data_IF_181567254376
#
_entry.id   IF_181567254376
#
_cell.length_a   1.000
_cell.length_b   1.000
_cell.length_c   1.000
_cell.angle_alpha   90.00
_cell.angle_beta   90.00
_cell.angle_gamma   90.00
#
_symmetry.space_group_name_H-M   'P 1'
#
loop_
_entity.id
_entity.type
_entity.pdbx_description
1 polymer ?
#
# COMPACT_ATOMS: atom_id res chain seq x y z
N UNK A 1 6.23 14.10 17.16
CA UNK A 1 6.27 12.79 16.73
C UNK A 1 6.71 12.84 15.48
N UNK A 2 7.82 12.13 15.30
CA UNK A 2 7.70 12.14 13.38
C UNK A 2 7.02 10.80 13.01
N UNK A 3 6.86 11.27 11.52
CA UNK A 3 5.92 10.20 10.79
C UNK A 3 6.54 8.68 10.76
N UNK A 4 5.99 7.24 10.21
CA UNK A 4 6.03 5.98 9.82
C UNK A 4 6.48 6.12 9.13
N UNK A 5 7.85 5.43 8.94
CA UNK A 5 9.10 5.04 7.72
C UNK A 5 8.46 3.63 7.58
N UNK A 6 8.52 2.77 5.89
CA UNK A 6 8.04 1.49 5.85
C UNK A 6 9.21 0.79 6.20
N UNK A 7 8.54 -0.27 6.73
CA UNK A 7 9.24 -2.02 7.32
C UNK A 7 10.30 -2.33 6.14
N UNK A 8 9.46 -2.20 5.12
CA UNK A 8 10.22 -2.71 3.89
C UNK A 8 11.74 -2.63 3.58
N UNK A 9 12.45 -1.12 3.91
CA UNK A 9 13.31 -0.56 4.16
C UNK A 9 14.05 -1.45 4.57
N UNK A 10 14.03 -2.53 5.35
CA UNK A 10 14.73 -3.50 6.02
C UNK A 10 15.56 -4.71 4.71
N UNK A 11 14.58 -4.77 4.31
CA UNK A 11 14.64 -5.95 3.34
C UNK A 11 15.76 -5.66 2.42
N UNK A 12 16.75 -6.56 2.11
CA UNK A 12 17.62 -6.45 0.78
C UNK A 12 17.51 -5.76 -0.20
N UNK A 13 18.03 -4.90 -0.98
CA UNK A 13 17.80 -4.63 -1.92
C UNK A 13 16.30 -4.90 -3.10
N UNK A 14 15.51 -3.96 -2.61
CA UNK A 14 14.32 -4.34 -3.71
C UNK A 14 14.66 -4.00 -5.22
N UNK A 15 13.87 -4.79 -5.95
CA UNK A 15 14.32 -4.61 -7.54
C UNK A 15 13.82 -2.73 -8.02
N UNK A 16 14.64 -2.15 -8.52
CA UNK A 16 14.51 -0.93 -8.36
C UNK A 16 13.87 -0.78 -9.73
N UNK A 17 12.87 -0.32 -10.26
CA UNK A 17 12.58 0.20 -11.64
C UNK A 17 12.73 2.12 -11.49
N UNK A 18 14.15 2.43 -11.87
CA UNK A 18 14.20 4.07 -11.60
C UNK A 18 14.16 4.16 -10.20
N UNK A 19 13.58 5.06 -10.02
CA UNK A 19 13.53 5.61 -8.46
C UNK A 19 12.89 5.21 -7.42
N UNK A 20 11.69 3.81 -7.29
CA UNK A 20 10.73 3.41 -7.14
C UNK A 20 10.69 1.65 -6.85
N UNK A 21 10.57 1.04 -5.78
CA UNK A 21 10.76 -0.13 -5.59
C UNK A 21 9.52 -1.08 -6.40
N UNK A 22 10.04 -2.31 -6.88
CA UNK A 22 9.06 -3.11 -7.60
C UNK A 22 9.00 -4.15 -6.09
N UNK A 23 8.22 -4.11 -5.25
CA UNK A 23 7.74 -4.96 -4.03
C UNK A 23 6.67 -5.97 -4.54
N UNK A 24 6.93 -6.93 -4.01
CA UNK A 24 6.17 -8.24 -4.13
C UNK A 24 4.74 -7.80 -3.59
N UNK A 25 3.79 -8.26 -4.10
CA UNK A 25 2.46 -7.75 -4.14
C UNK A 25 1.07 -9.16 -4.03
N UNK A 26 0.22 -9.39 -3.27
CA UNK A 26 -0.83 -9.71 -3.16
C UNK A 26 -1.78 -9.36 -4.03
N UNK A 27 -1.52 -9.78 -5.49
CA UNK A 27 -2.99 -9.05 -6.35
C UNK A 27 -2.97 -10.44 -7.17
N UNK A 28 -4.58 -10.35 -7.81
CA UNK A 28 -5.16 -11.06 -8.84
C UNK A 28 -5.03 -10.14 -10.24
N UNK A 29 -4.13 -8.83 -10.06
CA UNK A 29 -4.54 -8.05 -10.92
C UNK A 29 -3.07 -8.66 -12.51
N UNK A 30 -3.15 -8.63 -13.14
CA UNK A 30 -1.94 -8.71 -13.82
C UNK A 30 -0.59 -7.43 -13.68
N UNK A 31 0.69 -7.62 -13.68
CA UNK A 31 1.62 -6.60 -13.19
C UNK A 31 3.04 -6.77 -13.12
N UNK A 32 3.90 -6.27 -13.10
CA UNK A 32 5.32 -6.59 -13.68
C UNK A 32 5.89 -6.74 -12.17
N UNK A 33 5.28 -6.18 -10.81
CA UNK A 33 5.16 -6.86 -9.50
C UNK A 33 5.53 -8.51 -9.73
N UNK A 34 5.75 -9.10 -8.30
CA UNK A 34 5.80 -10.44 -8.34
C UNK A 34 4.92 -10.82 -7.44
N UNK A 35 4.31 -11.53 -7.80
CA UNK A 35 2.82 -11.94 -7.09
C UNK A 35 3.00 -12.76 -5.58
N UNK A 36 2.48 -12.86 -4.33
CA UNK A 36 2.55 -13.04 -3.43
C UNK A 36 1.93 -14.44 -3.17
N UNK A 37 1.61 -15.46 -2.80
CA UNK A 37 1.03 -16.61 -2.59
C UNK A 37 -0.21 -16.03 -2.16
N UNK A 38 -1.89 -16.51 -2.63
CA UNK A 38 -2.55 -15.79 -1.79
C UNK A 38 -3.10 -16.11 -0.63
N UNK A 39 -3.57 -16.09 0.45
CA UNK A 39 -3.85 -17.04 1.33
C UNK A 39 -5.01 -16.65 1.33
N UNK A 40 -6.09 -17.99 0.53
CA UNK A 40 -7.53 -17.91 0.48
C UNK A 40 -8.18 -18.09 2.37
N UNK A 41 -7.18 -17.91 3.46
CA UNK A 41 -7.97 -18.66 4.66
C UNK A 41 -8.69 -17.07 4.88
N UNK A 42 -7.86 -15.57 4.44
CA UNK A 42 -8.44 -14.32 5.03
C UNK A 42 -9.14 -14.05 4.04
N UNK A 43 -10.54 -12.73 4.42
CA UNK A 43 -11.30 -12.14 4.27
C UNK A 43 -10.37 -11.16 3.32
N UNK A 44 -10.87 -10.83 1.97
CA UNK A 44 -10.49 -9.82 1.03
C UNK A 44 -10.64 -8.69 1.99
N UNK A 45 -11.01 -8.07 2.88
CA UNK A 45 -11.01 -6.54 3.32
C UNK A 45 -10.56 -7.06 4.94
N UNK A 46 -9.52 -7.80 5.18
CA UNK A 46 -8.77 -8.34 6.09
C UNK A 46 -7.21 -8.27 6.05
N UNK A 47 -6.55 -7.42 6.46
CA UNK A 47 -4.59 -7.23 6.35
C UNK A 47 -4.22 -8.28 7.63
N UNK A 48 -3.65 -9.29 6.83
CA UNK A 48 -2.85 -10.55 6.94
C UNK A 48 -1.96 -9.50 8.11
N UNK A 49 -1.41 -10.07 9.19
CA UNK A 49 -0.34 -9.70 10.37
C UNK A 49 1.26 -9.55 9.62
N UNK A 50 1.72 -8.32 10.21
CA UNK A 50 2.91 -8.01 9.50
C UNK A 50 4.00 -8.90 9.29
N UNK A 51 3.66 -10.05 10.10
CA UNK A 51 4.85 -10.80 10.01
C UNK A 51 4.70 -12.08 9.16
N UNK A 52 3.44 -12.38 8.20
CA UNK A 52 2.92 -13.23 7.37
C UNK A 52 3.61 -12.76 6.10
N UNK A 53 4.08 -14.14 5.26
CA UNK A 53 4.46 -13.99 3.79
C UNK A 53 4.11 -13.53 2.90
N UNK A 54 2.40 -13.50 3.64
CA UNK A 54 1.71 -12.28 2.46
C UNK A 54 1.24 -10.91 2.69
N UNK A 55 1.81 -10.34 3.48
CA UNK A 55 1.81 -8.92 4.17
C UNK A 55 2.39 -7.65 3.24
N UNK A 56 2.00 -7.47 2.68
CA UNK A 56 2.01 -6.81 1.25
C UNK A 56 2.56 -5.11 2.13
N UNK A 57 3.19 -4.63 0.71
CA UNK A 57 3.50 -2.94 0.85
C UNK A 57 1.72 -2.34 0.60
N UNK A 58 0.90 -2.30 -0.27
CA UNK A 58 -0.23 -1.68 -0.03
C UNK A 58 -0.76 -2.17 1.66
N UNK A 59 -0.91 -3.00 2.04
CA UNK A 59 -1.25 -3.41 3.78
C UNK A 59 -0.92 -2.53 4.39
N UNK A 60 0.30 -1.89 4.37
CA UNK A 60 0.90 -1.15 5.40
C UNK A 60 0.82 -0.11 5.03
N UNK A 61 0.46 0.33 3.58
CA UNK A 61 0.33 1.86 3.30
C UNK A 61 -1.16 2.06 4.27
N UNK A 62 -2.59 0.96 3.96
CA UNK A 62 -3.49 1.60 4.48
C UNK A 62 -3.39 1.52 5.68
N UNK A 63 -2.64 0.40 6.92
CA UNK A 63 -2.70 0.91 8.30
C UNK A 63 -1.78 2.19 8.77
N UNK A 64 -0.93 2.61 8.19
CA UNK A 64 0.09 4.05 8.42
C UNK A 64 -0.77 5.39 7.70
N UNK A 65 -1.89 4.96 6.75
CA UNK A 65 -2.73 5.99 6.03
C UNK A 65 -3.11 6.94 6.75
N UNK A 66 -3.89 6.48 8.34
CA UNK A 66 -4.39 7.30 9.03
C UNK A 66 -3.70 8.10 9.90
N UNK A 67 -2.38 7.60 10.38
CA UNK A 67 -1.55 8.61 11.09
C UNK A 67 -0.78 9.29 10.15
N UNK A 68 -0.09 9.11 9.15
CA UNK A 68 0.42 9.40 8.44
C UNK A 68 -0.40 11.08 7.75
N UNK A 69 -1.59 10.33 7.37
CA UNK A 69 -1.93 11.76 6.54
C UNK A 69 -2.07 13.29 7.53
N UNK A 70 -1.56 12.35 8.69
CA UNK A 70 -1.52 14.13 9.38
C UNK A 70 -0.07 15.07 9.58
N UNK A 71 0.74 14.16 9.02
CA UNK A 71 1.99 15.12 8.94
C UNK A 71 2.15 15.83 8.01
N UNK A 72 2.63 17.02 7.82
CA UNK A 72 3.33 17.51 6.34
C UNK A 72 4.63 17.33 5.73
N UNK A 73 5.56 17.16 6.63
CA UNK A 73 6.80 16.72 6.39
C UNK A 73 6.99 15.12 6.56
N UNK A 74 7.28 14.36 5.57
CA UNK A 74 7.78 13.41 5.44
C UNK A 74 9.76 13.14 5.01
N UNK A 75 10.41 12.41 6.09
CA UNK A 75 11.60 12.46 5.49
C UNK A 75 11.85 11.07 5.06
N UNK A 76 12.32 10.79 3.80
CA UNK A 76 12.63 9.56 2.72
C UNK A 76 13.79 9.00 3.40
N UNK A 77 13.71 8.21 4.09
CA UNK A 77 14.82 7.42 4.43
C UNK A 77 14.80 5.77 3.79
N UNK A 78 14.26 5.62 2.38
CA UNK A 78 14.48 4.46 1.76
C UNK A 78 13.33 4.56 0.47
N UNK A 79 13.85 3.68 -0.33
CA UNK A 79 13.43 3.25 -2.18
C UNK A 79 11.32 3.11 -1.12
N UNK A 80 10.97 2.29 -0.37
CA UNK A 80 10.13 1.52 0.02
C UNK A 80 8.95 3.07 0.67
N UNK A 81 9.51 4.11 1.05
CA UNK A 81 9.14 5.43 1.48
C UNK A 81 8.27 5.67 0.26
N UNK A 82 9.09 5.65 -1.13
CA UNK A 82 8.42 6.36 -1.79
C UNK A 82 7.26 5.57 -2.43
N UNK A 83 7.28 4.89 -2.64
CA UNK A 83 6.04 3.51 -2.15
C UNK A 83 5.07 4.34 -1.58
N UNK A 84 5.14 4.19 -0.15
CA UNK A 84 4.84 4.35 1.00
C UNK A 84 3.91 5.48 0.44
N UNK A 85 4.53 6.59 0.27
CA UNK A 85 4.10 8.14 -0.04
C UNK A 85 3.17 8.54 -1.36
N UNK A 86 3.76 7.42 -2.43
CA UNK A 86 2.82 7.28 -3.07
C UNK A 86 1.26 6.43 -2.98
N UNK A 87 1.18 5.67 -2.58
CA UNK A 87 0.03 5.35 -2.13
C UNK A 87 -1.21 5.80 -1.09
N UNK A 88 0.10 6.75 0.16
CA UNK A 88 -1.10 7.37 0.53
C UNK A 88 -1.51 8.66 -0.19
N UNK A 89 -0.99 9.10 -0.99
CA UNK A 89 -1.71 9.75 -2.45
C UNK A 89 -2.73 9.41 -2.83
N UNK A 90 -2.65 8.19 -3.96
CA UNK A 90 -3.59 7.59 -4.39
C UNK A 90 -4.51 7.21 -3.54
N UNK A 91 -4.90 6.52 -1.99
CA UNK A 91 -5.52 6.85 -1.08
C UNK A 91 -6.87 7.96 -1.17
N UNK A 92 -5.72 8.96 -0.87
CA UNK A 92 -6.81 10.12 -0.83
C UNK A 92 -7.28 10.80 -2.19
N UNK A 93 -6.76 10.44 -3.15
CA UNK A 93 -7.63 10.70 -4.41
C UNK A 93 -8.52 9.89 -4.55
N UNK A 94 -8.14 8.23 -4.39
CA UNK A 94 -9.51 7.51 -4.00
C UNK A 94 -10.88 7.77 -3.14
N UNK A 95 -10.91 8.21 -1.91
CA UNK A 95 -11.07 8.82 -1.13
C UNK A 95 -11.86 10.27 -1.32
N UNK A 96 -11.54 11.37 -2.27
CA UNK A 96 -12.28 12.28 -2.70
C UNK A 96 -13.38 11.88 -4.26
N UNK A 97 -12.61 10.87 -4.92
CA UNK A 97 -13.73 10.23 -5.89
C UNK A 97 -15.27 9.76 -5.16
N UNK A 98 -14.60 8.66 -4.08
CA UNK A 98 -16.09 8.22 -3.49
C UNK A 98 -17.02 9.01 -2.65
N UNK A 99 -18.59 9.36 -2.86
CA UNK A 99 -19.27 10.38 -2.48
C UNK A 99 -20.13 9.38 -1.35
N UNK A 100 -20.59 10.08 -0.60
CA UNK A 100 -21.37 9.42 1.00
C UNK A 100 -22.55 8.97 -0.50
N UNK A 101 -23.37 7.83 -0.03
CA UNK A 101 -24.00 7.48 -0.89
C UNK A 101 -24.12 6.03 -2.23
N UNK A 102 -22.62 6.16 -2.17
CA UNK A 102 -22.24 4.97 -3.73
C UNK A 102 -22.54 3.71 -2.67
N UNK A 103 -23.30 2.67 -3.25
CA UNK A 103 -23.15 1.43 -2.84
C UNK A 103 -21.71 0.86 -3.52
N UNK A 104 -21.36 -0.30 -3.22
CA UNK A 104 -19.89 -0.35 -2.81
C UNK A 104 -19.61 -1.20 -4.87
N UNK A 105 -20.69 -1.37 -5.53
CA UNK A 105 -20.57 -1.96 -6.97
C UNK A 105 -20.42 -0.94 -7.48
N UNK A 106 -21.28 0.09 -7.24
CA UNK A 106 -21.02 1.86 -8.21
C UNK A 106 -19.55 2.28 -8.12
N UNK A 107 -18.90 2.26 -7.03
CA UNK A 107 -17.36 2.52 -6.73
C UNK A 107 -16.18 1.73 -7.30
N UNK A 108 -16.55 0.34 -7.39
CA UNK A 108 -15.79 -0.40 -7.98
C UNK A 108 -15.87 -0.46 -9.94
N UNK A 109 -16.95 0.39 -10.33
CA UNK A 109 -17.37 0.45 -11.76
C UNK A 109 -16.91 1.32 -12.62
N UNK A 110 -16.33 2.90 -11.59
CA UNK A 110 -16.16 4.25 -11.95
C UNK A 110 -13.98 4.73 -12.11
N UNK A 111 -13.49 3.49 -12.17
CA UNK A 111 -12.29 3.51 -12.50
C UNK A 111 -11.99 2.81 -13.48
#
# INVERSE_FOLDING_TARGET
MPAYNSIFNAEASPQLIGNFPLLPLRTRTRGPAYTLPLDNSLAPHLSPEPDSESYDALDEVLSLFRANTFFRNFEIQGPADRLLVYGILWVSECLGKVKPGYSARCVTRGW
#
